data_IF_547869361841
#
_entry.id   IF_547869361841
#
_cell.length_a   1.000
_cell.length_b   1.000
_cell.length_c   1.000
_cell.angle_alpha   90.00
_cell.angle_beta   90.00
_cell.angle_gamma   90.00
#
_symmetry.space_group_name_H-M   'P 1'
#
loop_
_entity.id
_entity.type
_entity.pdbx_description
1 polymer ?
#
# COMPACT_ATOMS: atom_id res chain seq x y z
N UNK A 1 -19.49 -6.00 -14.04
CA UNK A 1 -18.68 -4.60 -14.26
C UNK A 1 -17.87 -4.48 -13.21
N UNK A 2 -16.82 -4.56 -13.43
CA UNK A 2 -15.75 -4.31 -11.99
C UNK A 2 -14.99 -3.01 -12.07
N UNK A 3 -13.74 -2.33 -11.26
CA UNK A 3 -13.60 -1.28 -11.19
C UNK A 3 -11.86 -1.26 -10.71
N UNK A 4 -11.63 -1.07 -11.93
CA UNK A 4 -10.23 -1.29 -12.51
C UNK A 4 -9.90 0.26 -11.56
N UNK A 5 -8.32 0.20 -11.04
CA UNK A 5 -7.93 1.03 -10.41
C UNK A 5 -6.62 1.11 -10.90
N UNK A 6 -5.91 2.13 -11.97
CA UNK A 6 -4.53 2.09 -11.98
C UNK A 6 -3.12 2.52 -11.09
N UNK A 7 -2.43 1.91 -10.75
CA UNK A 7 -1.69 2.03 -9.97
C UNK A 7 -0.07 2.75 -10.80
N UNK A 8 0.07 3.77 -11.04
CA UNK A 8 0.99 4.15 -11.89
C UNK A 8 2.71 3.75 -11.02
N UNK A 9 3.96 3.78 -11.74
CA UNK A 9 5.22 3.56 -11.34
C UNK A 9 5.94 4.58 -10.57
N UNK A 10 6.23 4.79 -9.84
CA UNK A 10 7.36 6.42 -9.23
C UNK A 10 7.85 6.72 -10.47
N UNK A 11 7.08 8.12 -11.41
CA UNK A 11 7.93 8.71 -12.35
C UNK A 11 7.04 8.03 -13.62
N UNK A 12 5.87 7.81 -13.85
CA UNK A 12 5.18 7.27 -14.73
C UNK A 12 3.85 8.25 -14.60
N UNK A 13 3.31 8.89 -15.68
CA UNK A 13 2.07 9.44 -15.75
C UNK A 13 1.49 9.03 -15.22
N UNK A 14 0.32 9.58 -14.62
CA UNK A 14 -0.94 9.06 -14.08
C UNK A 14 -2.19 8.72 -14.47
N UNK A 15 -2.20 8.74 -16.05
CA UNK A 15 -3.11 8.25 -17.20
C UNK A 15 -2.41 7.34 -17.93
N UNK A 16 -3.33 6.34 -18.60
CA UNK A 16 -2.78 5.36 -19.17
C UNK A 16 -4.29 4.92 -19.80
N UNK A 17 -3.92 4.91 -21.23
CA UNK A 17 -4.70 4.01 -22.54
C UNK A 17 -4.57 2.40 -22.56
N UNK A 18 -5.36 1.79 -22.43
CA UNK A 18 -5.11 0.34 -22.30
C UNK A 18 -6.39 -0.09 -23.23
N UNK A 19 -6.07 -1.26 -24.14
CA UNK A 19 -7.58 -2.16 -24.22
C UNK A 19 -8.61 -1.07 -24.64
N UNK A 20 -8.58 0.20 -25.68
CA UNK A 20 -9.73 1.12 -25.39
C UNK A 20 -9.99 1.32 -24.43
N UNK A 21 -9.88 1.52 -22.87
CA UNK A 21 -10.00 2.21 -21.98
C UNK A 21 -8.83 3.19 -21.42
N UNK A 22 -9.63 4.67 -20.81
CA UNK A 22 -9.01 5.53 -20.10
C UNK A 22 -8.94 5.22 -18.82
N UNK A 23 -7.80 4.84 -17.99
CA UNK A 23 -7.51 4.59 -16.69
C UNK A 23 -7.12 5.76 -16.08
N UNK A 24 -6.95 5.89 -15.00
CA UNK A 24 -6.26 6.92 -14.29
C UNK A 24 -6.18 6.96 -12.41
N UNK A 25 -5.00 6.48 -12.15
CA UNK A 25 -4.32 6.46 -11.46
C UNK A 25 -5.48 6.83 -10.04
N UNK A 26 -6.01 8.36 -9.96
CA UNK A 26 -6.89 9.01 -9.34
C UNK A 26 -8.27 8.74 -9.03
N UNK A 27 -9.01 7.65 -10.05
CA UNK A 27 -10.19 7.62 -10.03
C UNK A 27 -10.63 5.85 -10.37
N UNK A 28 -10.90 4.97 -10.37
CA UNK A 28 -11.47 3.81 -10.71
C UNK A 28 -11.99 4.40 -11.99
N UNK A 29 -11.57 3.41 -12.84
CA UNK A 29 -12.52 2.85 -13.78
C UNK A 29 -13.43 1.61 -14.10
N UNK A 30 -14.52 1.68 -14.68
CA UNK A 30 -15.51 0.77 -14.66
C UNK A 30 -15.32 -0.22 -16.03
N UNK A 31 -14.83 -1.04 -15.93
CA UNK A 31 -14.52 -2.12 -16.99
C UNK A 31 -15.48 -3.66 -17.10
N UNK A 32 -16.14 -3.90 -18.29
CA UNK A 32 -17.13 -5.05 -18.17
C UNK A 32 -17.08 -5.98 -19.06
N UNK A 33 -15.86 -5.63 -20.03
CA UNK A 33 -15.31 -6.76 -20.62
C UNK A 33 -14.49 -7.93 -19.36
N UNK A 34 -14.69 -8.83 -19.69
CA UNK A 34 -14.08 -10.05 -19.19
C UNK A 34 -12.34 -10.27 -19.59
N UNK A 35 -12.24 -10.31 -20.65
CA UNK A 35 -11.29 -10.49 -21.62
C UNK A 35 -9.88 -9.20 -20.71
N UNK A 36 -10.32 -8.13 -20.47
CA UNK A 36 -9.62 -7.03 -20.31
C UNK A 36 -9.54 -6.95 -19.07
N UNK A 37 -10.63 -7.23 -17.86
CA UNK A 37 -10.14 -7.63 -16.49
C UNK A 37 -9.33 -8.61 -16.39
N UNK A 38 -8.95 -9.85 -17.57
CA UNK A 38 -7.95 -11.13 -17.17
C UNK A 38 -6.75 -10.53 -17.43
N UNK A 39 -6.52 -9.54 -18.74
CA UNK A 39 -5.44 -8.69 -18.74
C UNK A 39 -4.76 -7.87 -17.93
N UNK A 40 -5.84 -7.16 -17.33
CA UNK A 40 -5.61 -6.09 -16.33
C UNK A 40 -4.93 -6.88 -14.98
N UNK A 41 -5.63 -7.98 -14.73
CA UNK A 41 -5.27 -8.64 -13.35
C UNK A 41 -4.02 -9.34 -13.10
N UNK A 42 -3.54 -9.64 -14.37
CA UNK A 42 -2.08 -10.25 -14.85
C UNK A 42 -1.10 -9.06 -14.50
N UNK A 43 -1.37 -7.76 -14.47
CA UNK A 43 -0.87 -6.97 -14.41
C UNK A 43 -0.59 -5.66 -13.37
N UNK A 44 1.00 -5.95 -13.18
CA UNK A 44 1.08 -5.20 -11.72
C UNK A 44 0.38 -3.48 -11.61
N UNK A 45 0.70 -2.89 -12.49
CA UNK A 45 0.52 -1.43 -12.93
C UNK A 45 -1.24 -1.59 -12.39
N UNK A 46 -2.21 -2.86 -12.54
CA UNK A 46 -3.71 -2.27 -12.34
C UNK A 46 -4.50 -3.56 -11.11
N UNK A 47 -5.13 -2.95 -10.43
CA UNK A 47 -5.77 -3.54 -9.40
C UNK A 47 -7.10 -3.53 -10.24
N UNK A 48 -7.75 -4.43 -10.07
CA UNK A 48 -9.02 -5.26 -10.31
C UNK A 48 -9.86 -5.05 -9.12
N UNK A 49 -10.72 -4.14 -8.89
CA UNK A 49 -11.78 -4.53 -7.95
C UNK A 49 -13.14 -4.52 -8.34
N UNK A 50 -12.93 -5.98 -8.06
CA UNK A 50 -14.33 -6.72 -8.20
C UNK A 50 -15.37 -6.42 -6.84
N UNK A 51 -16.50 -5.72 -7.36
CA UNK A 51 -17.29 -5.36 -6.47
C UNK A 51 -18.59 -5.77 -6.71
N UNK A 52 -18.57 -7.11 -5.50
CA UNK A 52 -19.67 -7.70 -5.32
C UNK A 52 -20.56 -6.88 -3.64
N UNK A 53 -21.80 -6.88 -4.04
CA UNK A 53 -22.14 -5.83 -2.95
C UNK A 53 -22.42 -5.67 -1.52
N UNK A 54 -21.79 -5.70 -0.80
CA UNK A 54 -21.48 -5.55 0.49
C UNK A 54 -22.35 -5.38 2.02
N UNK A 55 -22.76 -6.34 2.75
CA UNK A 55 -21.80 -5.82 3.87
C UNK A 55 -21.87 -7.12 4.95
N UNK A 56 -20.04 -6.80 5.66
CA UNK A 56 -19.44 -7.24 6.47
C UNK A 56 -17.90 -7.00 6.72
N UNK A 57 -17.87 -5.86 7.66
CA UNK A 57 -16.35 -5.89 7.62
C UNK A 57 -15.75 -6.41 8.49
N UNK A 58 -15.00 -7.53 7.44
CA UNK A 58 -13.75 -8.24 8.54
C UNK A 58 -12.84 -9.05 7.38
N UNK A 59 -11.82 -9.31 7.58
CA UNK A 59 -10.39 -8.71 7.57
C UNK A 59 -9.93 -8.36 5.94
N UNK A 60 -8.78 -7.30 5.87
CA UNK A 60 -8.22 -6.99 4.96
C UNK A 60 -7.30 -7.86 5.11
N UNK A 61 -6.87 -8.81 3.64
CA UNK A 61 -5.63 -9.80 3.48
C UNK A 61 -4.50 -8.76 3.05
N UNK A 62 -3.61 -8.49 4.06
CA UNK A 62 -2.42 -7.20 3.55
C UNK A 62 -2.34 -7.47 1.84
N UNK A 63 -2.57 -6.55 1.28
CA UNK A 63 -1.87 -6.17 -0.03
C UNK A 63 -0.35 -5.92 0.65
N UNK A 64 0.59 -6.32 -0.41
CA UNK A 64 1.88 -5.91 -0.01
C UNK A 64 1.88 -4.59 0.05
N UNK A 65 1.17 -3.56 1.49
CA UNK A 65 2.19 -1.98 1.68
C UNK A 65 3.56 -1.93 1.57
N UNK A 66 4.08 -1.77 1.01
CA UNK A 66 5.24 -1.20 0.79
C UNK A 66 5.54 0.09 1.24
N UNK A 67 4.37 0.54 2.07
CA UNK A 67 4.42 2.24 2.24
C UNK A 67 3.46 2.66 3.42
N UNK A 68 3.21 1.46 4.66
CA UNK A 68 3.43 2.08 5.78
C UNK A 68 4.17 2.61 6.53
N UNK A 69 3.49 4.09 7.40
CA UNK A 69 4.56 4.80 7.50
C UNK A 69 5.18 4.02 8.99
N UNK A 70 6.61 3.51 8.87
CA UNK A 70 7.28 3.44 9.74
C UNK A 70 7.42 4.43 10.96
N UNK A 71 7.02 4.23 12.35
CA UNK A 71 7.38 4.76 13.60
C UNK A 71 7.70 4.38 14.87
N UNK A 72 8.51 4.80 15.33
CA UNK A 72 8.97 4.27 16.63
C UNK A 72 8.07 4.74 17.62
N UNK A 73 7.35 3.78 18.53
CA UNK A 73 6.89 3.82 19.82
C UNK A 73 6.87 3.28 20.73
N UNK A 74 7.16 4.09 22.14
CA UNK A 74 7.62 3.00 23.73
C UNK A 74 6.40 2.37 23.43
N UNK A 75 6.61 0.93 24.30
CA UNK A 75 5.87 0.10 24.57
C UNK A 75 5.48 0.14 26.43
N UNK A 76 4.96 -0.41 26.85
CA UNK A 76 4.66 -0.91 28.07
C UNK A 76 5.69 -1.22 28.76
N UNK A 77 6.98 -1.96 28.35
CA UNK A 77 8.38 -2.85 29.03
C UNK A 77 8.69 -1.04 29.09
N UNK A 78 8.73 0.06 28.78
CA UNK A 78 9.71 1.41 28.82
C UNK A 78 11.00 0.78 27.49
N UNK A 79 10.70 -0.31 27.06
CA UNK A 79 11.84 0.64 25.77
C UNK A 79 10.77 0.83 24.21
N UNK A 80 11.73 1.06 23.38
CA UNK A 80 11.13 1.64 21.85
C UNK A 80 10.92 0.07 21.14
N UNK A 81 9.97 0.62 19.94
CA UNK A 81 9.32 -0.37 18.59
C UNK A 81 9.36 0.08 18.06
N UNK A 82 10.14 -0.05 16.70
CA UNK A 82 9.30 0.47 15.06
C UNK A 82 8.48 -0.52 15.11
N UNK A 83 7.33 0.06 14.90
CA UNK A 83 5.99 -0.30 13.92
C UNK A 83 5.79 -0.20 12.47
N UNK A 84 5.94 -0.77 12.19
CA UNK A 84 4.95 -0.60 10.35
C UNK A 84 3.74 -0.67 10.63
N UNK A 85 2.43 0.34 10.19
CA UNK A 85 1.23 0.21 11.07
C UNK A 85 0.79 -0.33 12.08
N UNK A 86 0.74 -1.51 12.06
CA UNK A 86 0.09 -2.44 13.40
C UNK A 86 0.88 -3.59 13.77
N UNK A 87 2.13 -3.87 13.04
CA UNK A 87 3.18 -4.51 12.95
C UNK A 87 4.55 -4.28 13.78
N UNK A 88 4.97 -5.00 15.03
CA UNK A 88 6.64 -4.14 15.15
C UNK A 88 7.16 -5.05 14.49
N UNK A 89 7.90 -4.04 13.89
CA UNK A 89 9.20 -4.83 12.86
C UNK A 89 10.18 -4.92 13.52
N UNK A 90 10.70 -4.16 14.71
CA UNK A 90 11.79 -4.04 15.54
C UNK A 90 11.45 -3.60 17.06
N UNK A 91 12.20 -4.47 17.87
CA UNK A 91 11.71 -3.83 19.24
C UNK A 91 12.66 -3.74 19.69
N UNK A 92 12.91 -3.38 21.33
CA UNK A 92 13.88 -3.49 22.46
C UNK A 92 14.79 -1.92 21.61
N UNK A 93 14.13 -0.96 20.99
CA UNK A 93 15.29 0.16 20.91
C UNK A 93 15.48 0.90 22.08
N UNK A 94 16.56 1.79 22.56
CA UNK A 94 16.29 2.96 23.43
C UNK A 94 15.75 4.23 22.77
N UNK A 95 15.51 5.18 23.58
CA UNK A 95 14.92 5.79 23.26
C UNK A 95 15.44 7.09 22.32
N UNK A 96 16.66 7.11 22.48
CA UNK A 96 17.85 7.64 21.34
C UNK A 96 17.38 7.35 19.97
N UNK A 97 17.74 6.11 20.21
CA UNK A 97 16.96 5.21 18.53
C UNK A 97 15.86 5.82 18.08
N UNK A 98 14.92 5.29 19.26
CA UNK A 98 13.33 5.82 18.86
C UNK A 98 13.15 7.41 18.26
N UNK A 99 13.77 8.22 18.90
CA UNK A 99 13.58 9.56 18.46
C UNK A 99 14.55 10.21 16.75
N UNK A 100 15.79 9.36 17.01
CA UNK A 100 15.88 9.17 15.72
C UNK A 100 15.48 8.53 14.55
N UNK A 101 15.24 7.47 14.77
CA UNK A 101 13.86 6.89 14.05
C UNK A 101 12.73 7.32 13.45
N UNK A 102 11.80 8.40 14.08
CA UNK A 102 11.25 9.36 13.84
C UNK A 102 11.36 10.60 13.47
N UNK A 103 12.86 10.74 13.38
CA UNK A 103 13.32 12.70 13.14
C UNK A 103 13.91 11.72 11.46
N UNK A 104 14.21 10.57 11.21
CA UNK A 104 14.33 9.99 9.99
C UNK A 104 13.37 10.41 8.91
N UNK A 105 13.33 10.77 7.48
CA UNK A 105 12.40 10.43 6.37
C UNK A 105 11.89 9.46 6.41
N UNK A 106 10.56 8.68 5.30
CA UNK A 106 9.99 7.69 5.55
C UNK A 106 10.97 6.26 4.40
N UNK A 107 11.84 7.13 3.83
CA UNK A 107 12.55 6.52 2.95
C UNK A 107 13.94 5.68 3.59
N UNK A 108 14.59 6.73 4.37
CA UNK A 108 15.62 6.25 5.57
C UNK A 108 15.24 5.36 6.37
N UNK A 109 13.63 5.31 6.77
CA UNK A 109 12.95 4.11 7.71
C UNK A 109 12.60 2.84 7.46
N UNK A 110 12.39 3.10 6.57
CA UNK A 110 12.59 1.58 5.35
C UNK A 110 13.38 1.02 5.13
N UNK A 111 14.78 1.52 5.13
CA UNK A 111 15.87 1.06 4.99
C UNK A 111 16.62 0.70 6.38
N UNK A 112 16.01 1.32 7.34
CA UNK A 112 16.84 0.77 8.49
C UNK A 112 16.38 -0.54 9.02
N UNK A 113 15.18 -0.85 8.99
CA UNK A 113 14.20 -1.63 9.02
C UNK A 113 14.36 -3.03 8.52
N UNK A 114 15.25 -2.74 7.40
CA UNK A 114 15.48 -4.22 6.38
C UNK A 114 17.03 -4.91 6.71
#
# INVERSE_FOLDING_TARGET
>A
MVKVKYIPEAGTPDETETLNHKFNAKRPTEVTDPSVIAVLRGNPFFEVLDKEPAPVPAPKAPAPKQNEPLTASEQPDGTFAVLQGDAIVKAGLSKEDADAFNALSDEDKAEYVK
#
